data_IF_337430120534
#
_entry.id   IF_337430120534
#
_cell.length_a   1.000
_cell.length_b   1.000
_cell.length_c   1.000
_cell.angle_alpha   90.00
_cell.angle_beta   90.00
_cell.angle_gamma   90.00
#
_symmetry.space_group_name_H-M   'P 1'
#
loop_
_entity.id
_entity.type
_entity.pdbx_description
1 polymer ?
#
# COMPACT_ATOMS: atom_id res chain seq x y z
N UNK A 1 -26.80 -7.85 -8.46
CA UNK A 1 -26.75 -7.15 -9.32
C UNK A 1 -25.23 -7.85 -9.96
N UNK A 2 -25.09 -7.47 -11.62
CA UNK A 2 -24.15 -7.91 -12.14
C UNK A 2 -23.03 -7.66 -11.34
N UNK A 3 -21.75 -8.61 -11.48
CA UNK A 3 -20.09 -8.39 -11.30
C UNK A 3 -19.35 -7.61 -12.17
N UNK A 4 -19.57 -6.53 -12.58
CA UNK A 4 -19.56 -6.23 -14.52
C UNK A 4 -17.71 -6.25 -14.11
N UNK A 5 -17.30 -6.29 -12.94
CA UNK A 5 -15.53 -6.48 -12.40
C UNK A 5 -15.05 -7.23 -11.75
N UNK A 6 -15.93 -8.31 -12.65
CA UNK A 6 -15.74 -10.30 -11.85
C UNK A 6 -15.84 -10.29 -10.31
N UNK A 7 -15.35 -9.29 -9.25
CA UNK A 7 -15.87 -9.60 -8.08
C UNK A 7 -16.80 -8.27 -7.27
N UNK A 8 -16.23 -7.31 -8.19
CA UNK A 8 -17.07 -5.96 -7.79
C UNK A 8 -17.93 -5.66 -9.28
N UNK A 9 -19.62 -4.65 -8.57
CA UNK A 9 -20.13 -3.78 -9.60
C UNK A 9 -19.66 -2.74 -9.83
N UNK A 10 -19.54 -1.99 -10.94
CA UNK A 10 -19.15 -0.79 -10.78
C UNK A 10 -19.12 0.33 -9.69
N UNK A 11 -20.31 0.14 -8.97
CA UNK A 11 -20.95 0.86 -7.77
C UNK A 11 -19.42 0.68 -6.65
N UNK A 12 -19.58 -0.28 -6.40
CA UNK A 12 -18.44 -0.93 -5.39
C UNK A 12 -17.37 -0.31 -5.63
N UNK A 13 -16.75 -0.31 -6.96
CA UNK A 13 -15.00 0.03 -7.69
C UNK A 13 -15.56 1.44 -7.03
N UNK A 14 -16.55 2.14 -7.48
CA UNK A 14 -16.53 3.57 -7.10
C UNK A 14 -16.71 3.93 -5.52
N UNK A 15 -17.06 3.01 -4.85
CA UNK A 15 -17.20 3.28 -3.60
C UNK A 15 -15.59 2.98 -2.78
N UNK A 16 -15.13 1.57 -3.45
CA UNK A 16 -13.68 1.48 -2.89
C UNK A 16 -12.90 2.81 -3.41
N UNK A 17 -12.52 3.31 -4.34
CA UNK A 17 -11.59 4.51 -4.98
C UNK A 17 -12.11 5.44 -3.93
N UNK A 18 -13.34 5.95 -3.97
CA UNK A 18 -13.87 6.79 -2.98
C UNK A 18 -13.60 7.62 -1.86
N UNK A 19 -12.85 5.94 -1.32
CA UNK A 19 -12.59 6.14 -0.17
C UNK A 19 -11.19 6.49 0.35
N UNK A 20 -10.40 6.49 -1.06
CA UNK A 20 -8.90 6.96 -0.75
C UNK A 20 -8.99 8.17 -0.21
N UNK A 21 -9.02 9.17 -0.44
CA UNK A 21 -8.79 10.42 0.20
C UNK A 21 -9.20 10.71 1.29
N UNK A 22 -10.14 9.71 1.91
CA UNK A 22 -10.52 9.57 3.33
C UNK A 22 -9.35 8.89 4.24
N UNK A 23 -8.95 7.42 3.61
CA UNK A 23 -7.51 6.82 4.45
C UNK A 23 -6.20 7.47 4.52
N UNK A 24 -6.06 8.38 3.01
CA UNK A 24 -4.68 9.26 2.90
C UNK A 24 -4.66 10.53 4.37
N UNK A 25 -6.47 10.73 4.32
CA UNK A 25 -5.94 11.87 5.73
C UNK A 25 -5.87 11.20 6.77
N UNK A 26 -6.33 9.85 7.39
CA UNK A 26 -6.39 9.49 8.12
C UNK A 26 -4.96 9.21 8.28
N UNK A 27 -4.16 8.62 7.56
CA UNK A 27 -2.72 8.46 7.80
C UNK A 27 -2.03 9.87 7.62
N UNK A 28 -2.38 10.85 7.21
CA UNK A 28 -1.80 12.24 7.11
C UNK A 28 -1.96 12.39 8.91
N UNK A 29 -3.44 12.74 9.50
CA UNK A 29 -4.05 12.66 10.96
C UNK A 29 -3.00 11.49 12.14
N UNK A 30 -2.84 10.24 11.93
CA UNK A 30 -1.74 9.81 12.56
C UNK A 30 -0.43 10.09 12.68
N UNK A 31 -0.16 9.79 12.07
CA UNK A 31 1.58 11.08 11.51
C UNK A 31 1.99 12.32 12.40
N UNK A 32 0.83 13.19 12.21
CA UNK A 32 1.03 14.58 12.38
C UNK A 32 0.77 14.00 14.09
N UNK A 33 -0.31 13.43 14.68
CA UNK A 33 -0.31 13.61 16.02
C UNK A 33 0.84 12.60 16.63
N UNK A 34 1.24 11.87 16.08
CA UNK A 34 2.42 10.88 16.69
C UNK A 34 3.82 12.09 16.41
N UNK A 35 3.70 13.16 15.56
CA UNK A 35 5.10 13.87 15.92
C UNK A 35 4.62 15.19 17.08
N UNK A 36 2.93 14.69 17.63
CA UNK A 36 3.11 15.86 18.92
C UNK A 36 2.74 15.33 19.52
N UNK A 37 2.78 14.09 19.96
CA UNK A 37 3.02 13.44 21.40
C UNK A 37 4.07 13.30 21.99
N UNK A 38 4.45 13.71 23.23
CA UNK A 38 5.40 14.11 24.20
C UNK A 38 6.33 12.59 24.09
N UNK A 39 7.73 13.04 23.92
CA UNK A 39 8.68 11.83 23.81
C UNK A 39 8.76 10.90 25.01
N UNK A 40 8.31 11.29 26.39
CA UNK A 40 7.59 10.84 27.79
C UNK A 40 6.68 9.80 27.36
N UNK A 41 5.42 10.19 26.52
CA UNK A 41 4.26 8.97 26.44
C UNK A 41 4.69 8.52 24.99
N UNK A 42 5.69 8.36 24.23
CA UNK A 42 5.92 8.42 22.94
C UNK A 42 6.65 6.70 23.39
N UNK A 43 7.83 7.45 24.29
CA UNK A 43 8.95 5.98 24.49
C UNK A 43 8.01 5.28 25.91
N UNK A 44 7.32 5.37 26.67
CA UNK A 44 6.33 4.79 27.42
C UNK A 44 5.75 3.60 26.91
N UNK A 45 5.16 3.99 25.51
CA UNK A 45 4.31 2.78 24.40
C UNK A 45 5.72 2.43 23.56
N UNK A 46 6.58 3.15 23.24
CA UNK A 46 7.30 2.48 22.25
C UNK A 46 8.64 2.23 22.52
N UNK A 47 8.53 0.96 23.43
CA UNK A 47 9.49 0.57 24.32
C UNK A 47 11.01 -0.11 23.83
N UNK A 48 11.05 0.00 22.71
CA UNK A 48 11.90 -0.31 21.55
C UNK A 48 12.37 -1.11 20.63
N UNK A 49 12.75 -1.59 19.83
CA UNK A 49 12.62 -2.55 18.91
C UNK A 49 12.12 -1.59 17.61
N UNK A 50 12.52 -0.41 17.66
CA UNK A 50 11.89 0.72 16.21
C UNK A 50 12.85 0.33 15.15
N UNK A 51 11.25 0.15 14.41
CA UNK A 51 11.47 -0.38 12.91
C UNK A 51 11.71 -2.28 12.85
N UNK A 52 11.00 -2.56 14.35
CA UNK A 52 10.76 -4.28 13.90
C UNK A 52 9.42 -4.75 12.67
N UNK A 53 8.61 -3.71 12.27
CA UNK A 53 7.62 -3.66 11.50
C UNK A 53 8.29 -4.00 10.28
N UNK A 54 9.61 -3.71 9.80
CA UNK A 54 10.02 -3.80 8.26
C UNK A 54 10.16 -5.20 7.90
N UNK A 55 10.51 -6.15 9.01
CA UNK A 55 10.21 -7.75 8.85
C UNK A 55 8.98 -8.15 8.37
N UNK A 56 8.21 -7.31 8.69
CA UNK A 56 6.64 -7.27 7.94
C UNK A 56 6.59 -7.57 6.88
N UNK A 57 7.65 -6.82 5.70
CA UNK A 57 7.64 -6.49 4.39
C UNK A 57 8.33 -7.61 3.97
N UNK A 58 9.06 -8.46 4.99
CA UNK A 58 9.68 -9.75 4.45
C UNK A 58 8.49 -10.60 3.84
N UNK A 59 6.93 -10.56 4.26
CA UNK A 59 6.12 -11.41 4.22
C UNK A 59 5.86 -11.28 3.47
N UNK A 60 4.79 -12.53 2.56
CA UNK A 60 3.45 -11.87 1.46
C UNK A 60 2.69 -10.90 1.55
N UNK A 61 2.16 -9.87 1.06
CA UNK A 61 1.52 -8.85 1.50
C UNK A 61 0.26 -9.30 2.17
N UNK A 62 -0.89 -10.26 1.34
CA UNK A 62 -1.15 -11.60 2.39
C UNK A 62 -1.11 -11.44 3.84
N UNK A 63 -0.04 -12.63 4.24
CA UNK A 63 0.53 -12.46 5.55
C UNK A 63 0.58 -11.20 6.02
N UNK A 64 0.67 -10.12 5.82
CA UNK A 64 1.25 -8.74 6.20
C UNK A 64 -0.40 -8.26 6.81
N UNK A 65 -1.23 -8.10 5.92
CA UNK A 65 -2.54 -8.10 6.20
C UNK A 65 -3.20 -8.53 7.20
N UNK A 66 -2.97 -10.06 6.86
CA UNK A 66 -3.40 -10.76 8.27
C UNK A 66 -3.28 -10.65 9.49
N UNK A 67 -1.61 -9.97 9.51
CA UNK A 67 -1.09 -9.86 11.03
C UNK A 67 -1.49 -8.41 11.57
N UNK A 68 -2.06 -7.62 10.51
CA UNK A 68 -2.48 -6.22 11.51
C UNK A 68 -4.26 -7.13 11.50
N UNK A 69 -4.94 -7.38 10.65
CA UNK A 69 -6.27 -7.86 11.32
C UNK A 69 -6.58 -8.59 12.37
N UNK A 70 -5.26 -9.73 12.82
CA UNK A 70 -5.44 -10.36 14.18
C UNK A 70 -4.93 -8.90 14.89
N UNK A 71 -3.96 -8.16 14.99
CA UNK A 71 -3.69 -7.40 15.95
C UNK A 71 -4.62 -6.23 16.52
N UNK A 72 -5.41 -6.05 15.27
CA UNK A 72 -6.98 -5.22 15.86
C UNK A 72 -7.82 -6.12 16.15
N UNK A 73 -7.76 -7.24 16.70
CA UNK A 73 -8.94 -8.15 16.79
C UNK A 73 -10.12 -8.07 15.89
N UNK A 74 -9.75 -8.32 14.42
CA UNK A 74 -10.80 -7.91 13.86
C UNK A 74 -10.94 -9.35 12.64
N UNK A 75 -10.37 -10.40 13.24
CA UNK A 75 -10.65 -11.89 12.76
C UNK A 75 -11.52 -12.11 12.68
N UNK A 76 -12.58 -12.38 13.71
CA UNK A 76 -14.34 -12.59 13.46
C UNK A 76 -14.77 -11.55 12.29
N UNK A 77 -14.56 -10.83 12.53
CA UNK A 77 -15.11 -9.52 11.46
C UNK A 77 -14.74 -9.49 9.88
N UNK A 78 -13.23 -10.25 9.49
CA UNK A 78 -13.41 -10.69 8.16
C UNK A 78 -13.65 -11.70 7.95
N UNK A 79 -13.96 -12.99 9.32
CA UNK A 79 -14.69 -14.61 8.98
C UNK A 79 -16.32 -14.10 8.44
N UNK A 80 -16.89 -13.15 8.91
CA UNK A 80 -18.54 -12.37 9.00
C UNK A 80 -18.63 -12.02 7.60
N UNK A 81 -17.39 -11.40 6.89
CA UNK A 81 -17.56 -10.68 6.11
C UNK A 81 -17.27 -11.81 4.79
N UNK A 82 -16.44 -12.76 4.93
CA UNK A 82 -16.19 -13.80 3.92
C UNK A 82 -17.63 -14.88 3.96
N UNK A 83 -18.25 -14.69 5.01
CA UNK A 83 -19.50 -15.34 5.04
C UNK A 83 -20.87 -14.88 4.06
N UNK A 84 -20.99 -13.51 4.62
CA UNK A 84 -22.05 -12.91 3.86
C UNK A 84 -22.19 -13.15 2.50
N UNK A 85 -23.32 -12.90 1.78
CA UNK A 85 -23.72 -13.34 0.36
C UNK A 85 -23.23 -12.61 -0.30
N UNK A 86 -22.61 -10.89 0.16
CA UNK A 86 -22.01 -10.33 -0.69
C UNK A 86 -20.82 -10.17 -0.55
N UNK A 87 -19.61 -11.01 -0.44
CA UNK A 87 -18.71 -10.48 0.66
C UNK A 87 -17.40 -8.81 0.55
N UNK A 88 -17.82 -8.70 -0.87
CA UNK A 88 -16.97 -7.64 -1.33
C UNK A 88 -18.05 -6.02 -0.61
N UNK A 89 -19.43 -6.18 -0.50
CA UNK A 89 -19.84 -5.32 0.10
C UNK A 89 -19.94 -5.09 1.57
N UNK A 90 -19.91 -6.06 2.43
CA UNK A 90 -19.80 -6.56 3.49
C UNK A 90 -18.38 -5.89 4.13
N UNK A 91 -17.41 -5.70 3.37
CA UNK A 91 -15.75 -5.33 3.19
C UNK A 91 -15.94 -3.62 3.29
N UNK A 92 -16.88 -3.43 2.45
CA UNK A 92 -17.37 -1.63 2.18
C UNK A 92 -17.87 -1.43 2.95
N UNK A 93 -19.01 -2.09 3.24
CA UNK A 93 -19.54 -1.47 4.84
C UNK A 93 -18.94 -1.05 6.31
N UNK A 94 -18.10 -2.23 6.44
CA UNK A 94 -17.28 -2.35 7.35
C UNK A 94 -16.27 -1.46 7.70
N UNK A 95 -15.35 -0.78 6.39
CA UNK A 95 -14.68 0.52 6.26
C UNK A 95 -14.75 2.07 6.68
N UNK A 96 -16.65 1.83 7.74
CA UNK A 96 -16.83 2.96 8.23
C UNK A 96 -16.16 3.65 9.29
N UNK A 97 -15.52 4.26 8.74
CA UNK A 97 -14.20 5.59 9.53
C UNK A 97 -15.26 6.34 10.42
N UNK A 98 -16.32 6.18 10.85
CA UNK A 98 -17.13 6.72 11.73
C UNK A 98 -17.40 5.96 13.06
N UNK A 99 -17.10 4.88 12.44
CA UNK A 99 -17.78 4.34 14.31
C UNK A 99 -16.23 4.43 15.13
N UNK A 100 -16.71 5.10 16.00
CA UNK A 100 -15.39 5.06 17.35
C UNK A 100 -15.99 3.25 18.03
N UNK A 101 -15.51 2.15 17.14
CA UNK A 101 -14.50 1.20 17.89
C UNK A 101 -13.75 1.04 18.49
N UNK A 102 -13.87 1.28 20.04
CA UNK A 102 -12.51 0.97 20.83
C UNK A 102 -12.53 -0.36 21.31
N UNK A 103 -12.48 -1.19 20.51
CA UNK A 103 -12.17 -2.58 20.44
C UNK A 103 -11.16 -2.58 21.04
N UNK A 104 -10.72 -3.22 22.39
CA UNK A 104 -9.20 -3.64 22.55
C UNK A 104 -8.29 -4.73 21.32
N UNK A 105 -7.01 -4.06 21.36
CA UNK A 105 -5.94 -5.00 20.23
C UNK A 105 -6.39 -6.35 20.77
N UNK A 106 -5.48 -6.97 19.98
CA UNK A 106 -5.45 -8.42 20.65
C UNK A 106 -4.15 -9.25 21.44
N UNK A 107 -4.57 -9.73 22.87
CA UNK A 107 -4.03 -10.12 23.76
C UNK A 107 -2.38 -10.58 23.13
N UNK A 108 -2.09 -11.20 21.84
CA UNK A 108 -1.07 -11.84 21.46
C UNK A 108 -0.04 -10.49 21.01
N UNK A 109 -0.34 -8.94 21.12
CA UNK A 109 0.18 -8.07 20.28
C UNK A 109 0.56 -6.85 21.57
N UNK A 110 1.36 -6.29 21.56
CA UNK A 110 1.60 -4.89 22.74
C UNK A 110 1.18 -3.95 21.58
N UNK A 111 0.60 -3.16 22.92
CA UNK A 111 0.17 -1.25 21.76
C UNK A 111 1.32 -0.96 21.02
N UNK A 112 3.02 -1.03 21.14
CA UNK A 112 3.62 -0.65 20.31
C UNK A 112 3.86 -1.38 18.64
N UNK A 113 3.14 -2.74 18.96
CA UNK A 113 2.86 -3.65 17.72
C UNK A 113 2.31 -3.31 17.11
N UNK A 114 0.96 -2.67 17.85
CA UNK A 114 -0.36 -2.33 16.94
C UNK A 114 -0.05 -1.19 16.21
N UNK A 115 0.21 -0.65 16.64
CA UNK A 115 0.99 1.08 16.07
C UNK A 115 2.41 0.78 14.97
N UNK A 116 2.99 0.23 15.71
CA UNK A 116 4.27 -0.25 14.46
C UNK A 116 3.67 -0.39 12.43
N UNK A 117 2.75 -1.82 13.06
CA UNK A 117 1.91 -2.65 12.15
C UNK A 117 0.69 -1.84 11.39
N UNK A 118 0.47 -0.84 11.71
CA UNK A 118 -0.69 0.07 11.18
C UNK A 118 0.46 1.03 10.53
N UNK A 119 1.37 1.46 10.72
CA UNK A 119 2.43 2.19 10.58
C UNK A 119 2.60 1.68 9.10
N UNK A 120 3.23 0.19 9.10
CA UNK A 120 3.82 -0.59 8.10
C UNK A 120 2.65 -0.42 6.79
N UNK A 121 1.03 -0.82 7.14
CA UNK A 121 -0.03 -0.80 6.49
C UNK A 121 0.20 0.41 5.63
N UNK A 122 -0.35 1.61 6.44
CA UNK A 122 0.13 3.02 6.05
C UNK A 122 1.42 3.20 4.44
N UNK A 123 2.55 2.53 5.04
CA UNK A 123 3.49 2.63 3.92
C UNK A 123 3.55 1.92 3.09
N UNK A 124 3.06 0.70 3.08
CA UNK A 124 2.35 -0.45 2.16
C UNK A 124 1.64 0.31 1.14
N UNK A 125 0.46 0.58 1.68
CA UNK A 125 -0.44 1.33 1.06
C UNK A 125 0.02 2.96 0.03
N UNK A 126 0.67 3.48 0.77
CA UNK A 126 1.40 5.03 -0.01
C UNK A 126 2.52 3.88 -1.38
N UNK A 127 3.01 2.40 -0.99
CA UNK A 127 3.77 2.11 -2.15
C UNK A 127 2.71 1.46 -3.33
N UNK A 128 1.48 1.49 -2.28
CA UNK A 128 0.79 0.77 -3.96
C UNK A 128 0.12 1.83 -4.69
N UNK A 129 -0.45 3.16 -3.86
CA UNK A 129 -0.79 4.25 -4.67
C UNK A 129 0.61 4.89 -5.65
N UNK A 130 1.98 4.83 -5.23
CA UNK A 130 3.00 5.39 -6.03
C UNK A 130 3.35 4.44 -6.93
N UNK A 131 3.33 2.79 -6.77
CA UNK A 131 4.19 2.26 -7.78
C UNK A 131 2.97 1.49 -8.10
N UNK A 132 2.34 0.70 -7.48
CA UNK A 132 1.04 0.15 -7.94
C UNK A 132 1.78 -1.66 -7.34
N UNK A 133 2.24 -1.20 -6.18
CA UNK A 133 2.96 -2.50 -5.47
C UNK A 133 2.85 -2.34 -3.98
N UNK A 134 2.96 -3.76 -3.67
CA UNK A 134 3.02 -3.22 -1.80
C UNK A 134 4.71 -3.63 -1.93
N UNK A 135 4.45 -2.91 -0.48
CA UNK A 135 5.94 -2.83 0.12
C UNK A 135 6.70 -4.55 0.11
N UNK A 136 6.20 -5.31 0.68
CA UNK A 136 6.14 -6.86 0.22
C UNK A 136 6.51 -7.22 -0.53
N UNK A 137 5.49 -7.04 -2.14
CA UNK A 137 6.13 -7.41 -3.04
C UNK A 137 6.93 -6.70 -3.78
N UNK A 138 7.64 -6.05 -3.61
CA UNK A 138 8.86 -4.79 -3.79
C UNK A 138 10.26 -5.73 -3.06
N UNK A 139 9.50 -5.99 -1.80
CA UNK A 139 11.00 -6.77 -1.09
C UNK A 139 11.08 -7.89 -1.67
N UNK A 140 9.83 -8.85 -1.46
CA UNK A 140 10.23 -10.21 -3.12
C UNK A 140 10.70 -10.45 -4.01
N UNK A 141 10.57 -9.34 -4.76
CA UNK A 141 11.28 -8.79 -6.21
C UNK A 141 13.03 -9.30 -6.20
N UNK A 142 13.43 -8.06 -4.72
CA UNK A 142 14.77 -8.23 -4.58
C UNK A 142 15.42 -9.71 -4.12
N UNK A 143 14.39 -10.16 -3.46
CA UNK A 143 14.86 -11.67 -2.84
C UNK A 143 15.36 -12.83 -4.16
N UNK A 144 13.79 -12.50 -5.05
CA UNK A 144 13.54 -13.57 -5.75
C UNK A 144 14.42 -13.59 -7.22
N UNK A 145 14.66 -11.98 -7.83
CA UNK A 145 14.78 -11.98 -8.86
C UNK A 145 16.12 -10.86 -8.13
N UNK A 146 16.73 -10.89 -7.52
CA UNK A 146 17.76 -9.56 -7.12
C UNK A 146 17.32 -8.16 -7.78
N UNK A 147 16.51 -7.50 -7.54
CA UNK A 147 15.81 -6.25 -8.69
C UNK A 147 16.35 -5.15 -7.64
N UNK A 148 17.53 -5.05 -7.71
CA UNK A 148 18.11 -3.74 -6.68
C UNK A 148 16.93 -2.20 -7.12
N UNK A 149 16.49 -2.19 -8.23
CA UNK A 149 15.45 -0.84 -8.41
C UNK A 149 14.74 -0.97 -7.51
N UNK A 150 13.68 -2.41 -7.01
CA UNK A 150 12.67 -2.34 -6.43
C UNK A 150 13.06 -2.11 -4.82
N UNK A 151 14.21 -2.31 -4.15
CA UNK A 151 15.04 -2.11 -3.27
C UNK A 151 14.92 -0.13 -2.84
N UNK A 152 15.26 -0.09 -4.29
CA UNK A 152 15.32 1.70 -4.17
C UNK A 152 13.92 2.44 -3.95
N UNK A 153 13.00 1.66 -4.91
CA UNK A 153 11.99 2.37 -4.77
C UNK A 153 11.17 1.75 -3.14
N UNK A 154 10.92 0.64 -2.49
CA UNK A 154 11.13 0.04 -1.04
C UNK A 154 11.25 1.07 0.06
N UNK A 155 12.44 1.54 -0.37
CA UNK A 155 13.31 2.32 0.67
C UNK A 155 12.47 3.78 0.66
N UNK A 156 13.01 4.81 -0.40
CA UNK A 156 12.19 5.53 -1.07
C UNK A 156 10.67 5.98 -0.22
N UNK A 157 9.96 4.87 0.25
CA UNK A 157 8.50 5.14 1.07
C UNK A 157 8.70 4.73 2.16
N UNK A 158 9.72 4.28 3.02
CA UNK A 158 9.92 3.49 4.15
C UNK A 158 11.33 3.32 4.25
N UNK A 159 11.71 4.16 5.19
CA UNK A 159 13.49 4.73 5.20
C UNK A 159 13.84 3.49 5.85
N UNK A 160 13.11 3.09 6.95
CA UNK A 160 13.63 1.84 7.99
C UNK A 160 14.01 0.07 7.33
N UNK A 161 13.48 0.27 5.91
CA UNK A 161 13.50 -1.18 4.96
C UNK A 161 14.81 -1.40 4.96
N UNK A 162 15.85 -0.29 5.38
CA UNK A 162 17.78 -0.34 5.57
C UNK A 162 17.86 -1.73 6.56
N UNK A 163 16.96 -1.71 7.62
CA UNK A 163 16.90 -2.51 8.92
C UNK A 163 16.44 -3.49 8.14
N UNK A 164 16.19 -4.22 7.06
CA UNK A 164 15.37 -5.08 6.86
C UNK A 164 16.42 -6.59 6.28
N UNK A 165 16.21 -7.56 6.53
CA UNK A 165 17.34 -8.65 6.30
C UNK A 165 17.77 -8.73 5.00
N UNK A 166 16.52 -8.76 3.99
CA UNK A 166 17.09 -8.45 2.05
C UNK A 166 17.58 -7.31 1.63
N UNK A 167 17.10 -6.36 2.96
CA UNK A 167 17.80 -5.10 2.44
C UNK A 167 19.34 -5.12 2.57
N UNK A 168 20.01 -5.73 3.99
CA UNK A 168 20.86 -5.44 4.97
C UNK A 168 21.98 -6.72 4.09
N UNK A 169 21.31 -7.86 3.30
CA UNK A 169 22.26 -8.20 2.57
C UNK A 169 22.96 -8.12 1.10
N UNK A 170 21.64 -7.20 0.63
CA UNK A 170 22.16 -6.19 -0.52
C UNK A 170 23.34 -4.71 -0.27
N UNK A 171 22.96 -4.60 0.94
CA UNK A 171 23.82 -3.39 1.38
C UNK A 171 25.31 -4.24 1.80
N UNK A 172 25.41 -4.97 2.40
CA UNK A 172 26.27 -5.77 2.85
C UNK A 172 27.21 -6.23 1.77
N UNK A 173 26.79 -6.65 0.56
CA UNK A 173 26.95 -7.01 -0.34
C UNK A 173 27.67 -6.18 -1.61
N UNK A 174 27.09 -4.79 -1.32
CA UNK A 174 27.63 -3.17 -2.24
C UNK A 174 28.97 -3.01 -1.42
N UNK A 175 28.92 -2.98 -0.47
CA UNK A 175 29.94 -2.59 0.37
C UNK A 175 31.51 -3.32 0.44
N UNK A 176 31.19 -5.00 0.68
CA UNK A 176 32.10 -5.88 0.26
C UNK A 176 32.52 -5.42 -1.25
N UNK A 177 32.10 -5.01 -2.07
CA UNK A 177 32.61 -4.86 -3.63
C UNK A 177 33.18 -3.21 -4.12
N UNK A 178 32.82 -2.97 -3.25
CA UNK A 178 33.00 -1.29 -2.81
C UNK A 178 32.20 -0.78 -4.02
N UNK A 179 30.94 -1.10 -4.31
CA UNK A 179 29.98 -0.16 -5.10
C UNK A 179 29.69 1.08 -4.82
N UNK A 180 30.44 1.53 -5.37
CA UNK A 180 29.93 3.20 -5.41
C UNK A 180 28.89 3.70 -5.90
N UNK A 181 28.24 2.95 -7.10
CA UNK A 181 27.03 3.43 -7.50
C UNK A 181 26.01 3.02 -6.72
N UNK A 182 26.00 1.63 -6.40
CA UNK A 182 24.70 1.30 -5.22
C UNK A 182 24.34 2.14 -4.23
N UNK A 183 25.60 2.86 -3.19
CA UNK A 183 25.47 3.67 -2.58
C UNK A 183 25.02 5.42 -2.92
N UNK A 184 25.21 5.08 -4.33
CA UNK A 184 24.97 6.88 -4.57
C UNK A 184 23.74 6.86 -4.62
N UNK A 185 22.64 5.48 -5.33
CA UNK A 185 21.35 5.54 -5.52
C UNK A 185 20.59 4.99 -4.06
N UNK A 186 21.03 4.13 -3.12
CA UNK A 186 20.71 4.32 -2.11
C UNK A 186 20.71 5.74 -0.97
N UNK A 187 21.65 6.73 -1.65
CA UNK A 187 21.64 8.36 -1.18
C UNK A 187 20.35 8.48 -1.61
N UNK A 188 19.85 8.16 -2.70
CA UNK A 188 18.98 9.47 -3.86
C UNK A 188 17.49 8.10 -2.95
N UNK A 189 17.64 7.15 -2.55
CA UNK A 189 16.62 7.01 -1.92
C UNK A 189 15.83 6.56 -0.79
N UNK A 190 16.75 7.18 0.42
CA UNK A 190 16.84 7.34 1.11
C UNK A 190 16.60 9.00 1.43
N UNK A 191 16.60 10.41 0.34
CA UNK A 191 16.14 11.35 0.61
C UNK A 191 14.65 11.39 0.05
N UNK A 192 13.91 10.16 -0.68
CA UNK A 192 12.88 9.88 -0.05
C UNK A 192 12.26 10.52 -1.64
N UNK A 193 10.76 10.52 -1.98
CA UNK A 193 10.16 10.74 -3.20
C UNK A 193 10.66 12.15 -3.71
N UNK A 194 10.57 12.55 -4.99
CA UNK A 194 10.58 14.19 -5.65
C UNK A 194 9.15 14.07 -5.78
N UNK A 195 8.67 15.77 -5.21
CA UNK A 195 7.29 15.95 -5.43
C UNK A 195 6.67 16.30 -6.32
N UNK A 196 7.05 16.19 -7.33
CA UNK A 196 6.71 16.09 -8.96
C UNK A 196 6.08 14.81 -9.26
N UNK A 197 6.97 13.86 -8.52
CA UNK A 197 6.41 12.24 -9.27
C UNK A 197 5.20 11.88 -8.75
N UNK A 198 4.63 12.66 -7.76
CA UNK A 198 3.46 12.22 -6.70
C UNK A 198 2.43 12.47 -7.05
N UNK A 199 2.11 13.93 -7.65
CA UNK A 199 0.86 14.84 -7.74
C UNK A 199 0.15 14.09 -9.07
N UNK A 200 -1.18 13.68 -8.17
CA UNK A 200 -2.49 13.53 -9.27
C UNK A 200 -2.50 12.66 -10.29
N UNK A 201 -2.00 11.21 -9.66
CA UNK A 201 -2.01 9.78 -10.53
C UNK A 201 -2.29 8.93 -9.08
N UNK A 202 -2.28 8.95 -7.89
CA UNK A 202 -2.02 8.08 -7.06
C UNK A 202 -3.24 7.06 -7.40
N UNK A 203 -4.80 7.64 -7.23
CA UNK A 203 -6.06 7.25 -6.94
C UNK A 203 -6.06 6.38 -8.97
N UNK A 204 -5.63 6.60 -9.76
CA UNK A 204 -5.51 5.85 -10.80
C UNK A 204 -4.79 4.58 -10.73
N UNK A 205 -3.47 5.27 -9.93
CA UNK A 205 -2.49 3.84 -9.94
C UNK A 205 -3.20 2.48 -8.93
N UNK A 206 -3.75 3.31 -7.95
CA UNK A 206 -4.64 2.12 -7.41
C UNK A 206 -5.73 1.34 -7.92
N UNK A 207 -6.81 2.18 -8.58
CA UNK A 207 -7.72 1.97 -9.37
C UNK A 207 -7.10 0.40 -10.60
N UNK A 208 -6.30 0.87 -11.07
CA UNK A 208 -5.01 -0.19 -12.07
C UNK A 208 -4.65 -1.45 -11.27
N UNK A 209 -3.85 -1.16 -10.37
CA UNK A 209 -3.79 -2.45 -9.17
C UNK A 209 -4.75 -2.76 -9.00
N UNK A 210 -5.94 -2.38 -8.21
CA UNK A 210 -7.52 -3.10 -7.72
C UNK A 210 -7.99 -3.86 -9.08
N UNK A 211 -8.18 -2.96 -10.35
CA UNK A 211 -8.64 -4.30 -11.91
C UNK A 211 -7.64 -5.20 -11.99
N UNK A 212 -6.39 -4.98 -11.53
CA UNK A 212 -5.26 -6.10 -11.96
C UNK A 212 -5.39 -7.39 -10.90
N UNK A 213 -5.60 -7.20 -9.96
CA UNK A 213 -5.96 -8.22 -8.76
C UNK A 213 -7.33 -8.68 -9.25
N UNK A 214 -8.42 -8.44 -9.79
CA UNK A 214 -9.57 -8.74 -10.13
C UNK A 214 -9.24 -9.37 -11.57
N UNK A 215 -8.28 -9.54 -11.75
CA UNK A 215 -7.47 -10.13 -13.17
C UNK A 215 -8.10 -9.55 -14.57
N UNK A 216 -8.83 -8.19 -13.87
CA UNK A 216 -9.16 -7.41 -15.52
C UNK A 216 -7.64 -6.95 -16.11
N UNK A 217 -7.71 -7.35 -17.32
CA UNK A 217 -6.20 -6.61 -17.74
C UNK A 217 -6.33 -6.43 -19.61
N UNK A 218 -7.62 -6.72 -19.84
CA UNK A 218 -7.86 -6.12 -21.36
C UNK A 218 -9.41 -5.29 -21.74
N UNK A 219 -9.22 -4.33 -20.97
CA UNK A 219 -10.33 -2.91 -20.64
C UNK A 219 -10.06 -2.17 -22.24
N UNK A 220 -11.07 -1.90 -23.29
CA UNK A 220 -10.68 -1.25 -24.10
C UNK A 220 -10.23 0.29 -24.18
N UNK A 221 -9.47 0.99 -24.98
CA UNK A 221 -9.62 2.53 -24.98
C UNK A 221 -10.80 3.19 -24.23
N UNK A 222 -12.03 3.20 -25.47
CA UNK A 222 -13.09 3.62 -24.60
C UNK A 222 -14.14 3.43 -23.19
N UNK A 223 -13.71 2.00 -22.78
CA UNK A 223 -14.20 1.39 -21.55
C UNK A 223 -12.91 1.86 -20.11
N UNK A 224 -11.59 2.44 -20.45
CA UNK A 224 -10.51 2.79 -19.64
C UNK A 224 -11.05 4.30 -19.07
N UNK A 225 -11.55 5.18 -20.13
CA UNK A 225 -11.36 6.58 -20.05
C UNK A 225 -13.30 6.11 -19.67
N UNK A 226 -14.50 5.68 -20.17
CA UNK A 226 -15.15 5.78 -19.05
C UNK A 226 -15.05 5.42 -17.68
N UNK A 227 -14.55 4.61 -17.59
CA UNK A 227 -14.34 4.21 -16.27
C UNK A 227 -13.54 4.99 -15.49
N UNK A 228 -12.34 5.06 -15.92
CA UNK A 228 -11.10 6.38 -15.35
C UNK A 228 -11.47 7.96 -15.11
N UNK A 229 -12.09 8.45 -16.09
CA UNK A 229 -12.54 9.87 -16.08
C UNK A 229 -14.16 9.87 -15.78
N UNK A 230 -14.78 9.48 -16.47
CA UNK A 230 -16.29 9.46 -15.94
C UNK A 230 -17.04 9.13 -14.77
N UNK A 231 -16.40 7.55 -14.77
CA UNK A 231 -16.86 6.81 -13.26
C UNK A 231 -16.76 7.11 -12.21
N UNK A 232 -14.93 6.88 -12.33
CA UNK A 232 -14.54 7.29 -10.58
C UNK A 232 -13.85 8.43 -10.89
N UNK A 233 -13.81 9.66 -11.91
CA UNK A 233 -12.98 10.60 -11.97
C UNK A 233 -11.71 10.25 -11.22
N UNK A 234 -10.90 9.79 -11.39
CA UNK A 234 -9.56 9.49 -11.29
C UNK A 234 -8.52 10.17 -11.75
N UNK A 235 -9.00 10.67 -13.11
CA UNK A 235 -8.40 10.79 -14.26
C UNK A 235 -8.96 12.37 -15.18
N UNK A 236 -8.25 12.89 -15.25
CA UNK A 236 -8.61 14.61 -15.85
C UNK A 236 -9.14 14.07 -17.21
N UNK A 237 -10.05 14.67 -17.56
CA UNK A 237 -10.45 14.57 -18.99
C UNK A 237 -9.87 15.82 -20.07
N UNK A 238 -8.76 15.73 -20.29
CA UNK A 238 -7.56 16.49 -21.17
C UNK A 238 -7.61 15.85 -22.44
N UNK A 239 -7.87 16.63 -23.45
CA UNK A 239 -7.07 15.83 -25.29
C UNK A 239 -6.60 15.04 -24.82
N UNK A 240 -6.54 13.84 -25.66
CA UNK A 240 -5.32 12.86 -25.13
C UNK A 240 -5.71 12.01 -24.23
N UNK A 241 -6.61 11.99 -23.51
CA UNK A 241 -6.75 11.39 -22.33
C UNK A 241 -6.89 9.70 -23.01
N UNK A 242 -7.45 8.59 -23.06
CA UNK A 242 -7.63 7.86 -23.77
C UNK A 242 -6.27 7.30 -24.10
N UNK A 243 -5.05 8.06 -25.10
CA UNK A 243 -4.07 7.47 -25.20
C UNK A 243 -2.96 7.40 -24.14
N UNK A 244 -3.53 9.01 -23.20
CA UNK A 244 -2.29 8.40 -22.25
C UNK A 244 -3.01 6.96 -21.11
N UNK A 245 -3.72 7.09 -20.85
CA UNK A 245 -4.46 6.10 -19.87
C UNK A 245 -4.61 4.55 -20.54
N UNK A 246 -4.29 4.74 -21.89
CA UNK A 246 -3.78 2.95 -22.58
C UNK A 246 -2.40 2.85 -22.23
N UNK A 247 -1.49 3.77 -22.08
CA UNK A 247 -0.18 4.18 -21.77
C UNK A 247 0.01 3.15 -20.32
N UNK A 248 -0.66 4.27 -19.41
CA UNK A 248 0.00 4.07 -18.06
C UNK A 248 -1.10 2.26 -17.38
N UNK A 249 -1.93 1.92 -18.56
CA UNK A 249 -2.61 0.63 -18.05
C UNK A 249 -1.65 -0.19 -19.02
N UNK A 250 -1.02 -0.13 -19.71
CA UNK A 250 -0.33 -1.21 -20.59
C UNK A 250 1.14 -1.19 -19.79
N UNK A 251 2.07 -0.10 -19.24
CA UNK A 251 2.68 -0.14 -18.34
C UNK A 251 2.34 -0.85 -16.44
N UNK A 252 1.17 -0.34 -16.57
CA UNK A 252 0.84 -1.37 -15.07
C UNK A 252 1.02 -2.81 -15.32
N UNK A 253 0.14 -3.14 -16.89
CA UNK A 253 0.22 -4.58 -17.05
C UNK A 253 1.73 -5.12 -16.57
N UNK A 254 2.83 -4.70 -16.56
CA UNK A 254 4.26 -5.05 -16.75
C UNK A 254 4.62 -5.00 -15.07
N UNK A 255 3.93 -4.83 -14.18
CA UNK A 255 4.55 -4.77 -13.05
C UNK A 255 3.89 -5.60 -12.59
N UNK A 256 4.49 -6.40 -11.77
CA UNK A 256 4.20 -7.90 -10.46
C UNK A 256 3.60 -7.19 -9.70
N UNK A 257 2.11 -7.24 -9.52
CA UNK A 257 1.35 -6.65 -8.44
C UNK A 257 1.50 -7.03 -7.12
N UNK A 258 0.47 -8.29 -5.80
CA UNK A 258 0.74 -8.35 -4.82
C UNK A 258 1.42 -9.60 -4.52
#
# INVERSE_FOLDING_TARGET
MPKEYKKLTGDQLKELIGRLPKLRSLFADVRAHVATVPIEKFDSIMKGGYGAWVSVYEKPFIEHLSLIIVALNRAQDVQAMAAANDPQQAALDSMDFESDDDRPHHEAFEKQDVVALSFSLNRTMQSMMTYGRSLSSLIQDVRENNNVDSLFKAIRIDRAIVGCPTALDRIARAELRGNKAFFKHLRAALAGPSKKVWTGMDDMRYAFLILRELGINNLSEADLEKLMVNDLGVYKNVSGARKNLRAHYQHSRKIKTI
#
